data_IF_224384747924
#
_entry.id   IF_224384747924
#
_cell.length_a   1.000
_cell.length_b   1.000
_cell.length_c   1.000
_cell.angle_alpha   90.00
_cell.angle_beta   90.00
_cell.angle_gamma   90.00
#
_symmetry.space_group_name_H-M   'P 1'
#
loop_
_entity.id
_entity.type
_entity.pdbx_description
1 polymer ?
#
# COMPACT_ATOMS: atom_id res chain seq x y z
N UNK A 1 -4.28 38.71 43.52
CA UNK A 1 -3.05 39.94 43.73
C UNK A 1 -1.87 38.86 43.28
N UNK A 2 -1.17 40.01 43.19
CA UNK A 2 0.49 39.56 42.95
C UNK A 2 1.07 39.48 44.07
N UNK A 3 1.55 38.34 44.75
CA UNK A 3 1.83 38.66 46.27
C UNK A 3 2.97 38.66 46.92
N UNK A 4 4.50 38.58 45.73
CA UNK A 4 5.69 39.15 46.12
C UNK A 4 6.37 39.30 44.26
N UNK A 5 6.91 40.56 44.57
CA UNK A 5 8.37 41.05 44.02
C UNK A 5 9.33 40.67 44.28
N UNK A 6 9.97 40.04 42.73
CA UNK A 6 11.31 39.12 43.09
C UNK A 6 12.55 40.01 42.91
N UNK A 7 12.21 41.14 42.61
CA UNK A 7 13.73 42.48 42.27
C UNK A 7 13.21 43.64 42.01
N UNK A 8 13.78 44.67 41.73
CA UNK A 8 13.49 46.05 41.52
C UNK A 8 13.64 45.92 39.95
N UNK A 9 14.61 44.84 39.10
CA UNK A 9 14.73 45.23 37.57
C UNK A 9 14.02 44.42 36.88
N UNK A 10 13.80 44.95 35.64
CA UNK A 10 12.66 44.13 34.72
C UNK A 10 13.87 43.14 33.52
N UNK A 11 13.75 42.00 33.94
CA UNK A 11 14.47 40.93 33.27
C UNK A 11 14.19 40.67 31.91
N UNK A 12 15.09 40.96 31.05
CA UNK A 12 14.59 40.82 29.61
C UNK A 12 15.32 39.25 29.46
N UNK A 13 14.15 38.37 29.23
CA UNK A 13 14.60 36.75 28.43
C UNK A 13 14.76 36.55 27.38
N UNK A 14 15.03 38.06 26.86
CA UNK A 14 14.88 37.82 25.35
C UNK A 14 16.24 38.26 24.71
N UNK A 15 17.46 38.66 25.06
CA UNK A 15 18.91 39.02 25.12
C UNK A 15 19.41 37.79 25.33
N UNK A 16 20.29 37.26 24.39
CA UNK A 16 20.95 36.52 24.16
C UNK A 16 22.63 36.77 24.48
N UNK A 17 23.13 35.98 25.76
CA UNK A 17 24.18 36.16 26.68
C UNK A 17 24.90 36.58 25.66
N UNK A 18 25.58 37.21 26.24
CA UNK A 18 27.07 37.27 25.16
C UNK A 18 28.63 37.07 25.92
N UNK A 19 29.21 35.74 24.97
CA UNK A 19 29.84 35.03 25.15
C UNK A 19 31.42 35.15 25.79
N UNK A 20 32.17 34.86 27.08
CA UNK A 20 32.91 35.21 27.39
C UNK A 20 33.74 33.87 27.13
N UNK A 21 35.49 34.21 26.42
CA UNK A 21 36.42 33.63 25.96
C UNK A 21 36.96 32.61 27.20
N UNK A 22 36.80 31.38 27.01
CA UNK A 22 37.08 30.45 28.24
C UNK A 22 38.80 30.24 27.40
N UNK A 23 39.94 30.03 28.76
CA UNK A 23 41.11 29.58 28.39
C UNK A 23 41.27 28.24 27.60
N UNK A 24 42.02 27.91 27.11
CA UNK A 24 42.06 26.65 26.21
C UNK A 24 43.26 25.62 26.64
N UNK A 25 42.72 24.39 26.78
CA UNK A 25 42.84 22.90 27.42
C UNK A 25 43.68 22.68 26.15
N UNK A 26 44.78 21.75 26.99
CA UNK A 26 45.60 21.21 26.18
C UNK A 26 44.63 20.26 25.44
N UNK A 27 45.25 20.08 23.78
CA UNK A 27 44.48 18.86 23.09
C UNK A 27 44.82 17.49 23.32
N UNK A 28 43.21 16.35 23.80
CA UNK A 28 44.23 15.57 23.30
C UNK A 28 44.61 14.69 22.71
N UNK A 29 45.24 14.16 21.86
CA UNK A 29 45.98 12.96 21.17
C UNK A 29 44.78 12.21 20.58
N UNK A 30 44.42 12.30 19.78
CA UNK A 30 43.12 11.58 18.70
C UNK A 30 43.58 10.20 19.15
N UNK A 31 43.43 8.97 19.72
CA UNK A 31 43.61 7.58 18.79
C UNK A 31 42.58 7.01 18.28
N UNK A 32 42.86 7.41 16.86
CA UNK A 32 42.47 6.44 15.85
C UNK A 32 41.69 5.21 16.07
N UNK A 33 40.33 5.50 16.08
CA UNK A 33 39.51 4.07 16.25
C UNK A 33 39.78 3.41 15.26
N UNK A 34 40.73 1.99 15.37
CA UNK A 34 40.57 0.98 14.24
C UNK A 34 39.33 0.41 13.59
N UNK A 35 39.32 1.39 12.56
CA UNK A 35 38.27 1.03 11.87
C UNK A 35 37.50 -0.72 11.27
N UNK A 36 36.86 -1.03 12.15
CA UNK A 36 36.24 -2.90 12.30
C UNK A 36 36.82 -2.73 10.21
N UNK A 37 37.32 -3.98 9.71
CA UNK A 37 37.24 -4.35 8.48
C UNK A 37 35.53 -4.48 8.16
N UNK A 38 35.58 -4.05 6.68
CA UNK A 38 34.17 -4.41 6.33
C UNK A 38 33.60 -5.88 5.98
N UNK A 39 32.84 -5.75 6.73
CA UNK A 39 32.03 -7.37 6.78
C UNK A 39 32.02 -7.00 5.02
N UNK A 40 32.24 -9.00 4.58
CA UNK A 40 31.78 -8.72 3.42
C UNK A 40 30.54 -8.93 3.08
N UNK A 41 29.78 -7.74 1.90
CA UNK A 41 29.04 -8.04 2.01
C UNK A 41 28.59 -9.14 1.07
N UNK A 42 27.11 -9.37 1.93
CA UNK A 42 26.80 -11.13 1.49
C UNK A 42 26.04 -10.39 0.24
N UNK A 43 26.42 -10.85 -0.89
CA UNK A 43 25.76 -10.33 -1.95
C UNK A 43 24.05 -10.44 -1.92
N UNK A 44 23.43 -9.80 -1.84
CA UNK A 44 21.58 -9.84 -1.83
C UNK A 44 22.03 -9.97 -3.41
N UNK A 45 21.52 -11.35 -3.56
CA UNK A 45 21.53 -11.71 -4.52
C UNK A 45 20.27 -10.61 -5.25
N UNK A 46 20.53 -9.84 -6.37
CA UNK A 46 19.48 -9.35 -7.17
C UNK A 46 18.82 -10.10 -8.03
N UNK A 47 17.77 -11.14 -8.02
CA UNK A 47 17.43 -11.32 -8.74
C UNK A 47 16.25 -10.38 -9.68
N UNK A 48 16.88 -9.64 -10.31
CA UNK A 48 16.35 -8.55 -11.09
C UNK A 48 15.79 -9.86 -12.23
N UNK A 49 14.73 -10.24 -12.15
CA UNK A 49 13.59 -10.78 -13.33
C UNK A 49 13.39 -9.40 -14.32
N UNK A 50 14.04 -9.39 -15.39
CA UNK A 50 13.73 -8.44 -16.50
C UNK A 50 12.53 -7.57 -16.06
N UNK A 51 11.87 -6.18 -15.94
CA UNK A 51 10.63 -6.46 -15.44
C UNK A 51 8.94 -6.69 -16.46
N UNK A 52 9.69 -6.58 -17.59
CA UNK A 52 9.02 -7.93 -18.82
C UNK A 52 8.41 -8.83 -18.62
N UNK A 53 9.75 -9.72 -18.69
CA UNK A 53 10.02 -11.25 -18.12
C UNK A 53 8.84 -11.24 -16.84
N UNK A 54 8.92 -10.77 -15.76
CA UNK A 54 8.37 -10.74 -14.65
C UNK A 54 7.07 -10.09 -15.06
N UNK A 55 6.37 -9.27 -15.61
CA UNK A 55 5.12 -8.95 -15.83
C UNK A 55 4.22 -10.16 -16.75
N UNK A 56 5.52 -11.01 -17.76
CA UNK A 56 4.46 -11.96 -18.43
C UNK A 56 4.28 -12.79 -17.81
N UNK A 57 5.20 -13.46 -16.86
CA UNK A 57 5.00 -14.51 -15.81
C UNK A 57 3.94 -14.22 -14.71
N UNK A 58 3.48 -12.98 -14.50
CA UNK A 58 2.48 -12.88 -13.76
C UNK A 58 1.27 -13.26 -14.62
N UNK A 59 0.97 -12.74 -15.67
CA UNK A 59 0.04 -12.76 -16.29
C UNK A 59 -0.25 -14.15 -16.98
N UNK A 60 0.94 -14.83 -17.49
CA UNK A 60 0.75 -16.70 -17.41
C UNK A 60 0.24 -17.00 -16.16
N UNK A 61 0.86 -17.07 -15.29
CA UNK A 61 0.34 -17.52 -13.55
C UNK A 61 -1.27 -17.19 -13.17
N UNK A 62 -1.47 -15.61 -13.64
CA UNK A 62 -3.30 -15.30 -13.40
C UNK A 62 -4.05 -16.17 -14.66
N UNK A 63 -3.70 -16.09 -15.94
CA UNK A 63 -4.47 -16.63 -17.20
C UNK A 63 -4.95 -18.05 -16.56
N UNK A 64 -3.77 -18.94 -15.89
CA UNK A 64 -3.92 -20.55 -15.56
C UNK A 64 -4.28 -21.01 -14.49
N UNK A 65 -4.90 -20.06 -13.91
CA UNK A 65 -5.15 -20.36 -12.63
C UNK A 65 -7.12 -20.41 -12.74
N UNK A 66 -7.46 -21.64 -12.23
CA UNK A 66 -8.81 -22.19 -12.61
C UNK A 66 -9.86 -21.54 -11.56
N UNK A 67 -9.60 -21.43 -10.26
CA UNK A 67 -10.05 -20.71 -8.84
C UNK A 67 -9.61 -19.83 -8.50
N UNK A 68 -10.36 -19.51 -7.23
CA UNK A 68 -9.91 -18.50 -6.43
C UNK A 68 -8.54 -18.92 -5.32
N UNK A 69 -8.62 -20.49 -5.30
CA UNK A 69 -7.61 -21.15 -4.68
C UNK A 69 -6.33 -21.34 -4.80
N UNK A 70 -6.76 -21.73 -6.61
CA UNK A 70 -5.41 -22.23 -7.61
C UNK A 70 -4.38 -20.23 -7.58
N UNK A 71 -5.55 -19.75 -7.74
CA UNK A 71 -5.05 -18.20 -8.07
C UNK A 71 -4.05 -17.61 -6.44
N UNK A 72 -4.87 -17.92 -5.62
CA UNK A 72 -3.90 -17.56 -3.93
C UNK A 72 -2.61 -18.51 -3.92
N UNK A 73 -2.51 -19.94 -4.63
CA UNK A 73 -1.75 -20.68 -4.62
C UNK A 73 -0.02 -20.74 -5.27
N UNK A 74 -0.90 -19.75 -6.60
CA UNK A 74 0.16 -19.46 -7.39
C UNK A 74 0.80 -17.87 -7.28
N UNK A 75 0.24 -16.82 -6.06
CA UNK A 75 0.81 -15.92 -5.91
C UNK A 75 1.40 -16.08 -4.86
N UNK A 76 1.14 -16.86 -3.72
CA UNK A 76 2.22 -17.31 -3.04
C UNK A 76 3.43 -17.90 -2.96
N UNK A 77 3.79 -18.24 -4.03
CA UNK A 77 4.96 -18.86 -5.12
C UNK A 77 5.39 -17.86 -5.90
N UNK A 78 4.32 -16.80 -6.32
CA UNK A 78 4.96 -16.40 -7.14
C UNK A 78 6.23 -14.82 -6.17
N UNK A 79 7.60 -15.26 -7.68
CA UNK A 79 8.66 -14.74 -6.96
C UNK A 79 8.93 -13.00 -8.30
N UNK A 80 8.13 -13.09 -8.99
CA UNK A 80 8.62 -11.86 -9.86
C UNK A 80 7.99 -10.39 -9.24
N UNK A 81 7.91 -10.24 -8.37
CA UNK A 81 7.52 -9.23 -7.64
C UNK A 81 8.36 -8.90 -6.40
N UNK A 82 8.96 -7.73 -6.53
CA UNK A 82 10.29 -7.52 -5.00
C UNK A 82 9.29 -7.21 -3.95
N UNK A 83 8.29 -6.60 -4.00
CA UNK A 83 7.34 -6.69 -2.59
C UNK A 83 6.93 -7.47 -1.77
N UNK A 84 7.15 -9.10 -2.66
CA UNK A 84 6.44 -10.03 -1.39
C UNK A 84 7.99 -10.29 -0.85
N UNK A 85 8.85 -10.03 -0.92
CA UNK A 85 10.12 -10.26 -0.25
C UNK A 85 10.06 -9.04 1.00
N UNK A 86 9.45 -7.69 1.03
CA UNK A 86 9.40 -7.04 2.14
C UNK A 86 8.37 -7.04 3.22
N UNK A 87 7.23 -7.57 2.44
CA UNK A 87 6.01 -7.90 3.55
C UNK A 87 6.25 -8.60 4.20
N UNK A 88 5.05 -8.80 5.00
CA UNK A 88 4.90 -9.95 6.09
C UNK A 88 4.17 -10.86 5.32
N UNK A 89 3.17 -10.64 4.97
CA UNK A 89 2.18 -11.63 4.06
C UNK A 89 1.44 -10.85 2.95
N UNK A 90 0.92 -12.37 2.18
CA UNK A 90 0.50 -12.23 1.00
C UNK A 90 -1.30 -11.64 1.46
N UNK A 91 -1.93 -10.32 1.25
CA UNK A 91 -3.18 -9.73 1.72
C UNK A 91 -3.87 -9.95 0.23
N UNK A 92 -4.28 -11.20 0.13
CA UNK A 92 -5.06 -11.74 -1.10
C UNK A 92 -6.40 -11.34 -0.87
N UNK A 93 -7.71 -11.31 -0.29
CA UNK A 93 -8.38 -10.42 -0.51
C UNK A 93 -9.51 -11.24 1.00
N UNK A 94 -10.61 -10.31 1.35
CA UNK A 94 -11.87 -10.73 2.51
C UNK A 94 -13.20 -10.81 1.42
N UNK A 95 -13.93 -11.24 2.67
CA UNK A 95 -15.61 -11.37 2.10
C UNK A 95 -15.81 -12.45 0.99
N UNK A 96 -16.81 -12.15 0.31
CA UNK A 96 -17.61 -13.61 -0.27
C UNK A 96 -17.32 -13.65 -2.09
N UNK A 97 -16.78 -14.94 -2.14
CA UNK A 97 -16.52 -15.09 -3.70
C UNK A 97 -17.22 -14.77 -4.69
N UNK A 98 -18.71 -15.44 -4.19
CA UNK A 98 -19.85 -15.25 -5.11
C UNK A 98 -20.55 -13.82 -4.82
N UNK A 99 -20.04 -12.74 -4.10
CA UNK A 99 -20.53 -11.35 -4.17
C UNK A 99 -20.69 -11.03 -5.45
N UNK A 100 -21.97 -9.99 -5.49
CA UNK A 100 -21.90 -8.95 -6.79
C UNK A 100 -21.69 -7.70 -6.48
N UNK A 101 -21.10 -7.14 -5.60
CA UNK A 101 -20.56 -5.89 -5.62
C UNK A 101 -18.37 -6.38 -5.01
N UNK A 102 -17.98 -6.11 -5.99
CA UNK A 102 -16.37 -6.42 -5.47
C UNK A 102 -16.02 -4.93 -5.43
N UNK A 103 -14.99 -4.67 -4.66
CA UNK A 103 -14.52 -3.06 -3.78
C UNK A 103 -12.82 -3.77 -4.71
N UNK A 104 -12.08 -2.46 -4.75
CA UNK A 104 -10.71 -2.68 -4.72
C UNK A 104 -9.85 -1.79 -4.71
N UNK A 105 -9.06 -1.46 -3.78
CA UNK A 105 -8.22 -0.73 -3.33
C UNK A 105 -6.60 -0.79 -3.51
N UNK A 106 -6.21 0.26 -3.10
CA UNK A 106 -4.72 0.33 -3.76
C UNK A 106 -3.44 -1.00 -3.53
N UNK A 107 -3.04 -0.69 -2.44
CA UNK A 107 -2.19 -1.93 -2.13
C UNK A 107 -2.67 -2.55 -0.12
N UNK A 108 -1.91 -2.82 0.61
CA UNK A 108 -2.26 -2.95 1.85
C UNK A 108 -1.30 -2.30 2.87
N UNK A 109 -1.94 -1.76 3.83
CA UNK A 109 -1.43 -0.58 4.85
C UNK A 109 -0.67 -1.77 6.08
N UNK A 110 0.00 -1.46 7.26
CA UNK A 110 0.51 -2.08 8.23
C UNK A 110 -0.26 -3.41 9.04
N UNK A 111 -1.95 -2.47 9.23
CA UNK A 111 -2.44 -3.88 9.72
C UNK A 111 -2.80 -4.81 9.13
N UNK A 112 -2.72 -4.40 7.60
CA UNK A 112 -3.19 -5.46 6.70
C UNK A 112 -2.30 -6.57 6.76
N UNK A 113 -1.32 -5.98 6.32
CA UNK A 113 -0.15 -6.66 6.14
C UNK A 113 0.34 -7.74 7.18
N UNK A 114 0.06 -7.34 8.71
CA UNK A 114 -0.06 -8.32 9.89
C UNK A 114 -0.78 -9.21 9.87
N UNK A 115 -1.71 -8.82 9.78
CA UNK A 115 -3.26 -9.78 9.30
C UNK A 115 -3.42 -10.87 8.18
N UNK A 116 -2.88 -10.43 7.22
CA UNK A 116 -3.19 -11.00 5.89
C UNK A 116 -4.65 -10.98 5.22
N UNK A 117 -5.50 -9.28 6.34
CA UNK A 117 -6.61 -9.54 5.27
C UNK A 117 -6.81 -8.21 4.94
N UNK A 118 -7.26 -7.35 3.34
CA UNK A 118 -7.34 -6.29 3.30
C UNK A 118 -8.46 -5.40 3.86
N UNK A 119 -8.24 -4.22 4.15
CA UNK A 119 -8.75 -3.06 4.59
C UNK A 119 -9.22 -3.45 6.37
N UNK A 120 -8.02 -4.08 7.22
CA UNK A 120 -8.69 -4.18 8.59
C UNK A 120 -8.17 -2.79 9.32
N UNK A 121 -7.66 -2.25 9.13
CA UNK A 121 -7.05 -0.66 9.43
C UNK A 121 -8.16 0.13 9.60
N UNK A 122 -7.77 1.43 9.64
CA UNK A 122 -8.39 2.38 10.06
C UNK A 122 -9.43 2.79 9.13
N UNK A 123 -8.63 2.71 8.10
CA UNK A 123 -9.69 2.93 6.25
C UNK A 123 -10.80 1.74 6.44
N UNK A 124 -10.64 0.85 6.85
CA UNK A 124 -11.05 -0.68 6.68
C UNK A 124 -12.12 -0.30 7.58
N UNK A 125 -12.51 -0.16 8.70
CA UNK A 125 -13.12 0.13 9.44
C UNK A 125 -14.40 1.15 8.58
N UNK A 126 -13.69 2.45 8.07
CA UNK A 126 -14.85 3.12 7.30
C UNK A 126 -15.47 2.92 6.13
N UNK A 127 -14.76 1.82 5.89
CA UNK A 127 -14.94 1.48 4.39
C UNK A 127 -16.54 0.23 4.88
N UNK A 128 -16.11 -0.60 6.03
CA UNK A 128 -17.18 -1.25 6.45
C UNK A 128 -18.47 -0.44 7.30
N UNK A 129 -18.35 0.71 7.47
CA UNK A 129 -19.61 1.50 7.87
C UNK A 129 -20.44 2.49 6.52
N UNK A 130 -19.05 2.33 5.36
CA UNK A 130 -19.74 2.83 3.75
C UNK A 130 -20.99 1.25 3.30
N UNK A 131 -20.05 -0.13 3.15
CA UNK A 131 -20.97 -0.67 3.12
C UNK A 131 -22.17 -1.39 3.84
N UNK A 132 -22.11 -0.69 5.10
CA UNK A 132 -23.36 -0.58 5.65
C UNK A 132 -24.35 -0.32 5.56
N UNK A 133 -23.99 1.34 4.90
CA UNK A 133 -24.86 2.16 4.68
C UNK A 133 -25.58 2.02 3.46
N UNK A 134 -24.90 1.39 2.67
CA UNK A 134 -25.71 0.69 1.20
C UNK A 134 -26.62 -0.70 1.89
N UNK A 135 -26.82 -1.15 2.88
CA UNK A 135 -27.62 -2.19 3.74
C UNK A 135 -26.72 -3.59 3.26
N UNK A 136 -25.62 -3.57 3.19
CA UNK A 136 -24.18 -4.67 2.71
C UNK A 136 -23.50 -5.13 3.97
N UNK A 137 -22.81 -5.89 4.03
CA UNK A 137 -21.79 -6.17 4.67
C UNK A 137 -20.62 -7.57 4.33
N UNK A 138 -19.71 -7.45 4.67
CA UNK A 138 -18.32 -8.38 3.91
C UNK A 138 -18.72 -9.19 3.64
N UNK A 139 -19.67 -10.32 4.14
CA UNK A 139 -20.12 -11.72 3.72
C UNK A 139 -21.01 -11.70 2.30
N UNK A 140 -21.48 -10.22 1.90
CA UNK A 140 -22.55 -9.71 0.42
C UNK A 140 -21.13 -9.19 -0.40
N UNK A 141 -19.81 -8.66 -0.13
CA UNK A 141 -19.00 -8.02 -0.86
C UNK A 141 -17.96 -9.04 -1.26
N UNK A 142 -16.92 -8.83 -1.91
CA UNK A 142 -15.95 -8.84 -2.39
C UNK A 142 -14.43 -7.83 -2.15
N UNK A 143 -13.50 -8.06 -1.22
CA UNK A 143 -12.17 -7.17 -0.64
C UNK A 143 -11.45 -7.23 -1.60
N UNK A 144 -10.44 -6.61 -2.56
CA UNK A 144 -9.33 -6.47 -2.59
C UNK A 144 -8.67 -5.80 -2.77
N UNK A 145 -7.30 -5.47 -3.09
CA UNK A 145 -5.71 -4.52 -3.38
C UNK A 145 -5.81 -4.93 -5.26
N UNK A 146 -4.94 -3.92 -5.93
CA UNK A 146 -4.77 -4.08 -7.30
C UNK A 146 -3.36 -4.81 -6.58
N UNK A 147 -2.47 -3.96 -5.44
CA UNK A 147 -1.28 -5.16 -4.90
C UNK A 147 -1.55 -5.58 -3.69
N UNK A 148 -1.00 -6.95 -3.66
CA UNK A 148 -1.20 -7.70 -2.46
C UNK A 148 -0.71 -7.69 -1.63
N UNK A 149 0.62 -6.98 -1.78
CA UNK A 149 2.02 -6.98 -0.73
C UNK A 149 2.16 -5.56 -0.35
N UNK A 150 2.33 -5.24 0.75
CA UNK A 150 2.56 -3.77 1.27
C UNK A 150 3.63 -3.31 1.08
N UNK A 151 3.83 -2.02 0.48
CA UNK A 151 4.85 -1.26 -0.05
C UNK A 151 5.49 -0.53 1.12
N UNK A 152 6.93 -0.87 0.98
CA UNK A 152 8.42 -0.22 2.57
C UNK A 152 7.84 0.85 3.03
N UNK A 153 7.68 1.24 4.11
CA UNK A 153 7.32 2.10 4.35
C UNK A 153 5.50 3.37 4.45
N UNK A 154 4.84 2.53 3.69
CA UNK A 154 3.31 2.55 3.44
C UNK A 154 3.78 3.34 1.85
N UNK A 155 4.82 3.39 1.09
CA UNK A 155 4.91 4.70 -0.13
C UNK A 155 3.89 4.29 -0.80
N UNK A 156 3.90 5.47 -2.04
CA UNK A 156 2.96 4.95 -3.51
C UNK A 156 3.81 3.24 -4.30
N UNK A 157 3.21 2.31 -4.57
CA UNK A 157 3.82 1.59 -5.23
C UNK A 157 4.40 2.12 -6.84
N UNK A 158 5.25 1.53 -7.28
CA UNK A 158 5.74 2.42 -8.43
C UNK A 158 4.82 1.83 -9.48
N UNK A 159 5.06 1.95 -11.01
CA UNK A 159 4.21 1.61 -11.88
C UNK A 159 4.85 0.42 -12.46
N UNK A 160 5.84 0.28 -12.13
CA UNK A 160 6.37 -1.33 -12.21
C UNK A 160 5.88 -2.32 -11.42
N UNK A 161 5.58 -2.16 -10.28
CA UNK A 161 5.00 -3.07 -8.98
C UNK A 161 3.62 -3.40 -9.25
N UNK A 162 2.64 -2.30 -9.59
CA UNK A 162 1.52 -1.64 -10.16
C UNK A 162 1.16 -2.91 -11.72
N UNK A 163 2.06 -3.02 -12.61
CA UNK A 163 2.14 -3.75 -13.62
C UNK A 163 2.20 -5.42 -13.58
N UNK A 164 3.08 -6.03 -12.83
CA UNK A 164 3.51 -7.11 -12.63
C UNK A 164 2.34 -7.73 -11.70
N UNK A 165 1.55 -6.73 -10.67
CA UNK A 165 0.58 -7.40 -9.81
C UNK A 165 -1.05 -7.29 -10.40
N UNK A 166 -1.58 -6.07 -11.67
CA UNK A 166 -2.22 -5.84 -12.53
C UNK A 166 -3.31 -7.10 -13.08
N UNK A 167 -2.07 -8.47 -13.39
CA UNK A 167 -3.37 -9.60 -13.85
C UNK A 167 -3.78 -10.35 -12.94
N UNK A 168 -2.87 -10.61 -11.91
CA UNK A 168 -3.87 -11.56 -10.62
C UNK A 168 -5.44 -10.26 -10.35
N UNK A 169 -4.92 -9.18 -9.72
CA UNK A 169 -6.25 -8.25 -9.72
C UNK A 169 -7.51 -8.71 -11.10
N UNK A 170 -6.95 -8.52 -12.18
CA UNK A 170 -8.03 -8.72 -13.39
C UNK A 170 -8.42 -10.29 -13.49
N UNK A 171 -7.48 -11.37 -12.70
CA UNK A 171 -7.88 -12.45 -12.58
C UNK A 171 -9.12 -12.67 -11.56
N UNK A 172 -8.52 -12.47 -10.45
CA UNK A 172 -9.55 -12.11 -9.01
C UNK A 172 -11.33 -11.47 -9.76
N UNK A 173 -11.12 -10.65 -10.49
CA UNK A 173 -12.30 -9.99 -11.12
C UNK A 173 -13.09 -10.96 -12.29
N UNK A 174 -12.51 -11.61 -13.10
CA UNK A 174 -12.58 -12.85 -13.63
C UNK A 174 -13.76 -14.22 -13.02
N UNK A 175 -12.43 -14.45 -11.98
CA UNK A 175 -12.95 -15.77 -11.13
C UNK A 175 -14.16 -15.51 -10.62
N UNK A 176 -14.04 -14.12 -9.45
CA UNK A 176 -15.07 -13.86 -8.46
C UNK A 176 -16.41 -13.20 -9.43
N UNK A 177 -16.55 -12.66 -10.57
CA UNK A 177 -17.40 -12.58 -11.77
C UNK A 177 -18.83 -11.76 -10.84
N UNK A 178 -18.31 -10.71 -10.41
CA UNK A 178 -19.34 -9.61 -9.54
C UNK A 178 -20.35 -9.03 -10.76
N UNK A 179 -21.38 -8.12 -10.25
CA UNK A 179 -22.35 -6.94 -11.36
C UNK A 179 -21.47 -6.07 -11.39
N UNK A 180 -20.86 -5.32 -10.12
CA UNK A 180 -20.34 -4.11 -9.90
C UNK A 180 -19.28 -4.19 -9.25
N UNK A 181 -18.13 -3.45 -10.06
CA UNK A 181 -16.58 -2.85 -9.60
C UNK A 181 -16.44 -1.65 -8.73
N UNK A 182 -15.89 -1.50 -7.66
CA UNK A 182 -16.26 -0.04 -6.87
C UNK A 182 -14.35 -0.21 -6.71
N UNK A 183 -13.55 1.02 -7.26
CA UNK A 183 -12.24 1.30 -7.36
C UNK A 183 -12.59 2.47 -6.17
N UNK A 184 -11.45 2.11 -5.27
CA UNK A 184 -10.88 2.76 -3.59
C UNK A 184 -10.13 3.96 -3.82
N UNK A 185 -10.07 4.88 -4.39
CA UNK A 185 -8.88 5.68 -5.08
C UNK A 185 -8.53 5.46 -5.74
N UNK A 186 -7.41 7.08 -6.49
CA UNK A 186 -6.80 7.44 -7.75
C UNK A 186 -6.23 5.99 -8.54
N UNK A 187 -5.27 5.45 -7.50
CA UNK A 187 -4.26 4.91 -8.24
C UNK A 187 -5.01 3.35 -8.72
N UNK A 188 -5.60 2.05 -7.42
CA UNK A 188 -6.89 1.37 -8.31
C UNK A 188 -7.86 2.09 -9.12
N UNK A 189 -8.37 3.31 -8.96
CA UNK A 189 -9.49 3.84 -10.70
C UNK A 189 -8.25 3.87 -12.02
N UNK A 190 -7.36 4.75 -11.77
CA UNK A 190 -5.91 4.03 -12.62
C UNK A 190 -5.67 2.95 -13.01
N UNK A 191 -5.37 1.90 -12.60
CA UNK A 191 -4.79 0.53 -12.49
C UNK A 191 -5.88 -0.11 -13.05
N UNK A 192 -7.12 0.21 -13.16
CA UNK A 192 -8.37 -0.75 -13.26
C UNK A 192 -9.05 -0.25 -14.57
N UNK A 193 -9.62 1.24 -14.55
CA UNK A 193 -10.14 1.99 -15.23
C UNK A 193 -9.56 2.12 -16.44
N UNK A 194 -8.09 2.25 -16.90
CA UNK A 194 -7.22 2.84 -17.47
C UNK A 194 -7.07 4.07 -17.77
N UNK A 195 -7.49 4.89 -17.05
CA UNK A 195 -8.33 6.44 -17.37
C UNK A 195 -6.77 7.16 -16.63
N UNK A 196 -6.51 8.32 -17.00
CA UNK A 196 -5.35 9.63 -16.65
C UNK A 196 -6.14 10.71 -16.48
N UNK A 197 -7.37 10.69 -15.89
CA UNK A 197 -8.21 11.38 -15.16
C UNK A 197 -7.93 11.44 -13.50
N UNK A 198 -8.17 12.23 -13.07
CA UNK A 198 -7.89 12.38 -11.21
C UNK A 198 -9.26 12.04 -11.07
N UNK A 199 -9.14 12.04 -9.97
CA UNK A 199 -10.18 11.21 -8.90
C UNK A 199 -11.52 12.02 -8.55
N UNK A 200 -11.17 13.48 -8.94
CA UNK A 200 -12.05 14.95 -8.89
C UNK A 200 -12.84 14.49 -10.03
N UNK A 201 -12.75 13.97 -10.78
CA UNK A 201 -13.36 14.24 -12.49
C UNK A 201 -13.95 12.85 -12.68
N UNK A 202 -13.67 11.62 -12.09
CA UNK A 202 -13.68 10.04 -12.69
C UNK A 202 -14.94 9.71 -11.40
N UNK A 203 -14.95 9.98 -10.50
CA UNK A 203 -16.03 9.81 -9.36
C UNK A 203 -17.08 9.98 -9.29
N UNK A 204 -17.98 8.98 -8.46
CA UNK A 204 -19.10 8.66 -8.96
C UNK A 204 -19.85 8.65 -10.56
N UNK A 205 -19.13 8.82 -11.56
CA UNK A 205 -19.26 7.87 -12.74
C UNK A 205 -19.65 6.73 -13.07
N UNK A 206 -20.37 6.32 -13.64
CA UNK A 206 -20.61 4.87 -14.09
C UNK A 206 -19.89 4.62 -15.36
N UNK A 207 -18.74 3.34 -15.45
CA UNK A 207 -18.12 3.39 -17.03
C UNK A 207 -18.22 1.76 -16.48
N UNK A 208 -18.69 1.64 -18.21
CA UNK A 208 -17.98 -0.27 -18.32
C UNK A 208 -16.96 -0.38 -17.92
N UNK A 209 -17.66 -1.87 -17.59
CA UNK A 209 -15.79 -2.38 -17.44
C UNK A 209 -15.63 -3.83 -18.01
N UNK A 210 -14.63 -4.09 -19.14
CA UNK A 210 -14.67 -5.72 -19.73
C UNK A 210 -13.85 -6.56 -18.46
N UNK A 211 -14.49 -7.89 -18.04
CA UNK A 211 -14.04 -8.42 -17.34
C UNK A 211 -13.23 -9.91 -18.32
N UNK A 212 -12.99 -9.49 -19.84
CA UNK A 212 -12.67 -10.99 -20.10
C UNK A 212 -13.92 -11.46 -20.35
N UNK A 213 -14.80 -11.83 -19.60
CA UNK A 213 -16.21 -12.69 -20.04
C UNK A 213 -17.42 -12.05 -19.87
N UNK A 214 -17.51 -11.12 -19.50
CA UNK A 214 -18.46 -9.74 -19.51
C UNK A 214 -18.42 -8.81 -19.70
N UNK A 215 -19.27 -7.76 -20.31
CA UNK A 215 -19.41 -6.45 -19.52
C UNK A 215 -20.31 -5.91 -18.36
N UNK A 216 -19.24 -5.31 -17.17
CA UNK A 216 -20.02 -4.86 -15.79
C UNK A 216 -19.91 -3.66 -15.76
N UNK A 217 -20.66 -3.11 -14.97
CA UNK A 217 -20.60 -1.29 -14.20
C UNK A 217 -19.65 -1.44 -13.14
N UNK A 218 -19.20 -0.68 -13.23
CA UNK A 218 -17.76 0.38 -12.54
C UNK A 218 -17.84 1.47 -12.05
N UNK A 219 -17.50 2.32 -11.02
CA UNK A 219 -17.92 3.39 -10.63
C UNK A 219 -16.41 3.43 -9.73
N UNK A 220 -15.63 4.51 -9.82
CA UNK A 220 -15.05 5.32 -8.71
C UNK A 220 -15.09 5.68 -7.57
N UNK A 221 -14.48 5.62 -6.09
CA UNK A 221 -14.73 6.54 -5.02
C UNK A 221 -13.55 6.94 -4.81
N UNK A 222 -13.87 7.83 -3.39
CA UNK A 222 -12.66 8.15 -2.95
C UNK A 222 -12.31 7.21 -2.02
N UNK A 223 -10.70 7.08 -1.97
CA UNK A 223 -10.40 5.95 -0.66
C UNK A 223 -10.61 6.56 0.55
N UNK A 224 -11.09 5.05 1.60
CA UNK A 224 -11.58 5.25 2.90
C UNK A 224 -10.31 6.11 3.77
#
# INVERSE_FOLDING_TARGET
GVDCALGEEPINRLEEPEAVPAPAAPRPVALNPLRPPPMPAVPRSEITVAPEAAIASAREAARTAPTLEALRTLMETFDGCALKHTATRLVFADGNPQAKVMFVGEAPGRDEDIEGLPFVGRSGKLLDRMIAAIGLDRSKAYIANVIPWRPPGNRTPTPQETQVCLPFIQRHIELVNPDVLVTLGNPSTQALLGTREGIMRTRGKWIDYDTGTRTIRAVATFHP
#
